data_IF_379631648026
#
_entry.id   IF_379631648026
#
_cell.length_a   1.000
_cell.length_b   1.000
_cell.length_c   1.000
_cell.angle_alpha   90.00
_cell.angle_beta   90.00
_cell.angle_gamma   90.00
#
_symmetry.space_group_name_H-M   'P 1'
#
loop_
_entity.id
_entity.type
_entity.pdbx_description
1 polymer ?
#
# COMPACT_ATOMS: atom_id res chain seq x y z
N UNK A 1 5.18 -6.01 2.49
CA UNK A 1 5.76 -6.35 1.28
C UNK A 1 6.84 -6.33 1.53
N UNK A 2 7.86 -5.65 2.13
CA UNK A 2 9.30 -5.57 1.82
C UNK A 2 10.08 -6.80 2.74
N UNK A 3 9.53 -7.56 3.12
CA UNK A 3 9.88 -9.07 3.67
C UNK A 3 9.90 -9.88 2.73
N UNK A 4 8.37 -10.05 1.92
CA UNK A 4 9.14 -10.60 1.36
C UNK A 4 9.38 -10.52 -0.06
N UNK A 5 10.45 -9.38 -0.21
CA UNK A 5 11.27 -9.32 -1.66
C UNK A 5 12.42 -9.23 -0.75
N UNK A 6 12.83 -8.90 0.54
CA UNK A 6 14.18 -9.59 1.22
C UNK A 6 14.51 -10.98 0.96
N UNK A 7 12.83 -11.81 1.27
CA UNK A 7 13.17 -13.23 1.41
C UNK A 7 13.54 -13.87 0.16
N UNK A 8 13.06 -12.99 -1.08
CA UNK A 8 13.22 -13.79 -2.31
C UNK A 8 14.60 -13.58 -2.44
N UNK A 9 14.96 -12.10 -2.73
CA UNK A 9 16.52 -11.95 -2.71
C UNK A 9 17.51 -12.93 -2.11
N UNK A 10 16.92 -13.38 -0.88
CA UNK A 10 17.69 -14.37 -0.63
C UNK A 10 17.55 -15.57 -1.03
N UNK A 11 16.92 -16.06 -1.52
CA UNK A 11 16.37 -17.39 -2.24
C UNK A 11 15.94 -18.70 -1.32
N UNK A 12 15.13 -17.58 -0.59
CA UNK A 12 14.40 -18.18 0.69
C UNK A 12 12.88 -17.83 0.82
N UNK A 13 12.33 -18.76 1.10
CA UNK A 13 10.31 -18.64 1.35
C UNK A 13 10.40 -17.50 2.60
N UNK A 14 9.47 -17.08 2.27
CA UNK A 14 9.07 -15.40 3.27
C UNK A 14 7.96 -16.63 4.25
N UNK A 15 8.45 -16.44 5.60
CA UNK A 15 8.05 -17.04 6.49
C UNK A 15 6.77 -15.95 6.97
N UNK A 16 5.90 -16.71 7.03
CA UNK A 16 4.48 -15.60 7.66
C UNK A 16 3.78 -16.34 9.06
N UNK A 17 3.41 -14.92 10.25
CA UNK A 17 3.23 -15.96 11.38
C UNK A 17 1.52 -15.64 11.33
N UNK A 18 0.82 -14.56 10.78
CA UNK A 18 -0.61 -14.57 10.86
C UNK A 18 -0.95 -14.34 9.47
N UNK A 19 -1.16 -15.70 8.77
CA UNK A 19 -1.63 -15.74 7.27
C UNK A 19 -3.10 -15.11 7.14
N UNK A 20 -3.65 -15.17 8.31
CA UNK A 20 -5.33 -15.04 7.98
C UNK A 20 -5.46 -13.30 8.71
N UNK A 21 -4.68 -12.73 8.73
CA UNK A 21 -4.93 -11.69 9.85
C UNK A 21 -5.27 -10.43 8.48
N UNK A 22 -6.07 -9.21 8.40
CA UNK A 22 -6.47 -8.66 7.43
C UNK A 22 -5.80 -7.58 7.75
N UNK A 23 -5.10 -6.65 7.08
CA UNK A 23 -4.89 -5.57 7.14
C UNK A 23 -4.96 -4.41 5.99
N UNK A 24 -4.95 -2.89 6.58
CA UNK A 24 -5.22 -2.20 5.29
C UNK A 24 -3.81 -1.63 4.48
N UNK A 25 -4.39 -2.79 3.46
CA UNK A 25 -3.14 -2.23 2.67
C UNK A 25 -3.55 -1.69 1.49
N UNK A 26 -2.44 -0.78 0.61
CA UNK A 26 -2.67 0.71 0.17
C UNK A 26 -1.09 1.12 -0.65
N UNK A 27 -1.79 1.29 -1.72
CA UNK A 27 0.14 2.31 -2.27
C UNK A 27 0.18 3.22 -1.54
N UNK A 28 1.83 3.47 -1.95
CA UNK A 28 2.50 4.20 -0.76
C UNK A 28 1.86 5.64 -1.26
N UNK A 29 1.63 5.80 -2.67
CA UNK A 29 1.00 7.25 -3.31
C UNK A 29 -0.79 8.10 -2.64
N UNK A 30 -1.31 6.48 -1.74
CA UNK A 30 -2.45 6.95 -1.54
C UNK A 30 -2.53 7.85 -0.35
N UNK A 31 -1.21 7.60 0.88
CA UNK A 31 -1.26 8.31 2.08
C UNK A 31 -0.47 9.17 1.70
N UNK A 32 0.76 9.59 0.59
CA UNK A 32 1.10 10.32 0.29
C UNK A 32 0.44 11.78 -0.26
N UNK A 33 -0.54 11.33 -1.29
CA UNK A 33 -1.31 12.47 -1.58
C UNK A 33 -2.42 12.93 -0.62
N UNK A 34 -3.11 12.54 0.54
CA UNK A 34 -3.13 12.63 1.70
C UNK A 34 -2.43 13.69 2.12
N UNK A 35 -1.76 13.46 2.73
CA UNK A 35 -0.70 14.47 3.30
C UNK A 35 -0.49 15.85 2.61
N UNK A 36 -0.55 15.56 1.09
CA UNK A 36 -0.05 17.04 0.38
C UNK A 36 -1.23 17.42 0.83
N UNK A 37 -2.67 17.30 0.54
CA UNK A 37 -3.66 17.44 0.54
C UNK A 37 -3.90 18.26 1.91
N UNK A 38 -3.42 17.29 3.20
CA UNK A 38 -3.90 18.45 4.17
C UNK A 38 -2.61 19.52 4.08
N UNK A 39 -1.66 19.47 3.78
CA UNK A 39 -0.41 20.31 3.89
C UNK A 39 -0.74 21.71 3.51
N UNK A 40 -1.54 21.67 1.80
CA UNK A 40 -2.17 22.83 1.56
C UNK A 40 -3.31 23.30 2.16
N UNK A 41 -4.21 22.41 2.85
CA UNK A 41 -5.03 22.99 4.14
C UNK A 41 -4.71 23.53 5.03
N UNK A 42 -3.77 23.30 5.54
CA UNK A 42 -3.06 24.22 6.87
C UNK A 42 -2.54 25.40 6.22
N UNK A 43 -1.40 25.30 5.65
CA UNK A 43 -0.72 26.21 4.45
C UNK A 43 -2.07 27.12 4.53
N UNK A 44 -3.71 27.47 3.67
CA UNK A 44 -4.41 27.77 3.07
C UNK A 44 -5.41 28.47 3.90
N UNK A 45 -5.63 27.78 4.56
CA UNK A 45 -6.94 27.73 6.05
C UNK A 45 -6.34 28.12 7.53
N UNK A 46 -5.24 27.24 7.69
CA UNK A 46 -4.86 27.69 9.24
C UNK A 46 -5.02 26.18 10.05
N UNK A 47 -5.27 26.71 11.40
CA UNK A 47 -5.91 25.68 12.60
C UNK A 47 -6.50 24.49 12.64
N UNK A 48 -7.90 25.19 11.84
CA UNK A 48 -8.94 24.13 11.55
C UNK A 48 -8.60 23.01 11.07
N UNK A 49 -7.41 22.46 10.38
CA UNK A 49 -6.67 21.18 10.41
C UNK A 49 -5.57 20.59 10.61
N UNK A 50 -5.76 21.39 11.61
CA UNK A 50 -4.42 20.97 12.59
C UNK A 50 -4.65 19.52 13.72
N UNK A 51 -4.83 19.10 13.00
CA UNK A 51 -5.32 17.56 14.14
C UNK A 51 -5.42 16.39 13.15
N UNK A 52 -5.77 15.22 13.90
CA UNK A 52 -5.10 13.78 13.73
C UNK A 52 -6.20 13.64 12.41
N UNK A 53 -5.32 12.69 11.51
CA UNK A 53 -6.11 12.16 10.48
C UNK A 53 -5.47 10.78 9.74
N UNK A 54 -6.26 9.77 8.92
CA UNK A 54 -6.05 8.74 8.78
C UNK A 54 -6.72 8.66 7.50
N UNK A 55 -5.98 8.48 6.50
CA UNK A 55 -5.94 7.66 5.14
C UNK A 55 -5.71 6.09 5.06
N UNK A 56 -6.82 5.54 4.95
CA UNK A 56 -6.59 3.83 4.80
C UNK A 56 -7.41 3.85 3.15
N UNK A 57 -7.31 2.19 3.17
CA UNK A 57 -7.91 1.70 2.12
C UNK A 57 -9.34 1.98 2.36
N UNK A 58 -10.08 1.57 0.67
CA UNK A 58 -11.72 1.44 0.90
C UNK A 58 -11.42 -0.17 1.56
N UNK A 59 -12.90 -0.62 2.24
CA UNK A 59 -13.33 -1.65 2.77
C UNK A 59 -12.98 -2.69 1.97
N UNK A 60 -13.27 -2.73 0.51
CA UNK A 60 -13.61 -3.70 -0.24
C UNK A 60 -12.13 -3.87 -0.91
N UNK A 61 -10.75 -3.61 -0.39
CA UNK A 61 -9.89 -3.75 -0.47
C UNK A 61 -9.23 -4.41 0.54
N UNK A 62 -9.56 -4.37 1.88
CA UNK A 62 -9.17 -5.42 2.98
C UNK A 62 -8.88 -6.92 2.42
N UNK A 63 -7.70 -7.25 2.75
CA UNK A 63 -6.96 -8.52 2.23
C UNK A 63 -6.36 -9.41 3.32
N UNK A 64 -6.32 -10.10 3.52
CA UNK A 64 -5.43 -11.39 4.42
C UNK A 64 -3.87 -11.18 3.97
N UNK A 65 -3.20 -11.62 4.87
CA UNK A 65 -1.82 -11.64 4.64
C UNK A 65 -1.30 -12.80 3.73
N UNK A 66 -1.98 -13.82 3.59
CA UNK A 66 -1.92 -14.82 2.56
C UNK A 66 -2.54 -14.87 1.39
N UNK A 67 -3.42 -13.80 1.11
CA UNK A 67 -4.11 -13.05 -0.23
C UNK A 67 -3.31 -12.15 -1.03
N UNK A 68 -2.49 -11.82 -0.20
CA UNK A 68 -1.67 -10.59 -0.65
C UNK A 68 -0.16 -11.17 -1.11
N UNK A 69 0.45 -12.06 -0.37
CA UNK A 69 1.84 -12.96 -0.59
C UNK A 69 1.09 -13.87 -1.87
N UNK A 70 -0.13 -14.71 -1.70
CA UNK A 70 -0.09 -15.16 -3.14
C UNK A 70 -0.59 -14.62 -4.12
N UNK A 71 -0.89 -13.40 -4.50
CA UNK A 71 -0.71 -12.58 -5.25
C UNK A 71 0.55 -12.30 -5.67
N UNK A 72 1.43 -12.49 -4.59
CA UNK A 72 3.07 -11.96 -5.15
C UNK A 72 3.45 -13.25 -5.77
N UNK A 73 3.58 -14.15 -5.25
CA UNK A 73 3.97 -15.44 -5.70
C UNK A 73 3.43 -16.00 -6.93
N UNK A 74 2.22 -15.12 -7.35
CA UNK A 74 1.32 -15.80 -8.36
C UNK A 74 2.16 -14.76 -9.55
N UNK A 75 2.96 -13.36 -9.76
CA UNK A 75 3.42 -12.63 -10.31
C UNK A 75 4.52 -13.01 -10.66
N UNK A 76 5.40 -13.58 -9.51
CA UNK A 76 6.71 -13.82 -8.86
C UNK A 76 7.69 -15.31 -9.74
N UNK A 77 8.37 -15.09 -10.15
CA UNK A 77 8.06 -16.83 -10.14
C UNK A 77 9.19 -16.94 -9.32
N UNK A 78 9.73 -18.18 -8.93
CA UNK A 78 10.71 -18.38 -7.61
C UNK A 78 10.49 -17.96 -6.18
N UNK A 79 9.37 -17.32 -6.14
CA UNK A 79 9.00 -17.15 -4.85
C UNK A 79 8.20 -17.71 -4.10
N UNK A 80 7.71 -18.46 -3.22
CA UNK A 80 7.10 -19.01 -2.09
C UNK A 80 7.36 -18.31 -0.60
N UNK A 81 6.47 -18.86 0.22
CA UNK A 81 5.96 -18.65 1.52
C UNK A 81 5.24 -20.12 2.47
N UNK A 82 5.61 -20.16 3.66
CA UNK A 82 5.10 -20.81 4.23
C UNK A 82 4.74 -20.16 5.83
N UNK A 83 3.86 -21.18 6.19
CA UNK A 83 3.63 -20.41 8.03
C UNK A 83 4.42 -20.55 8.78
N UNK A 84 5.04 -19.77 9.46
CA UNK A 84 6.07 -19.76 10.52
C UNK A 84 5.44 -20.40 12.24
N UNK A 85 5.85 -21.96 12.37
CA UNK A 85 5.21 -22.10 13.61
C UNK A 85 6.05 -21.62 14.92
N UNK A 86 6.01 -20.70 15.57
CA UNK A 86 5.65 -20.15 16.36
C UNK A 86 4.83 -19.96 17.37
N UNK A 87 5.20 -19.86 18.60
CA UNK A 87 4.28 -20.05 19.59
C UNK A 87 3.79 -18.55 19.75
N UNK A 88 2.45 -17.85 19.11
CA UNK A 88 2.07 -16.48 19.02
C UNK A 88 1.68 -15.80 19.87
N UNK A 89 2.51 -14.29 20.44
CA UNK A 89 2.16 -13.23 20.67
C UNK A 89 1.02 -12.97 20.21
N UNK A 90 -0.43 -12.70 20.75
CA UNK A 90 -1.35 -11.90 20.59
C UNK A 90 -1.66 -11.24 19.11
N UNK A 91 -1.57 -11.54 17.86
CA UNK A 91 -1.81 -10.29 16.99
C UNK A 91 -3.11 -9.78 16.74
N UNK A 92 -3.34 -8.87 16.73
CA UNK A 92 -4.86 -8.52 16.16
C UNK A 92 -5.26 -8.95 14.95
N UNK A 93 -6.52 -9.95 14.91
CA UNK A 93 -6.53 -10.58 13.38
C UNK A 93 -7.08 -9.71 12.13
N UNK A 94 -7.90 -8.43 13.05
CA UNK A 94 -7.89 -7.30 12.01
C UNK A 94 -7.68 -5.97 11.92
N UNK A 95 -7.34 -5.32 11.32
CA UNK A 95 -7.01 -3.75 11.80
C UNK A 95 -7.55 -3.18 10.50
N UNK A 96 -8.45 -2.08 11.03
CA UNK A 96 -8.71 -1.69 10.06
C UNK A 96 -8.51 0.20 9.74
N UNK A 97 -8.34 0.80 9.00
CA UNK A 97 -8.29 2.43 9.25
C UNK A 97 -9.63 3.09 8.95
N UNK A 98 -9.85 3.97 9.13
CA UNK A 98 -11.79 4.86 8.89
C UNK A 98 -10.70 6.04 9.02
N UNK A 99 -11.23 6.16 6.98
CA UNK A 99 -10.49 7.10 6.47
C UNK A 99 -12.20 8.38 5.86
N UNK A 100 -12.70 8.36 6.76
CA UNK A 100 -14.19 9.02 6.32
C UNK A 100 -13.90 10.66 6.83
N UNK A 101 -13.25 10.90 7.97
CA UNK A 101 -12.97 11.94 7.88
C UNK A 101 -11.82 12.92 6.52
N UNK A 102 -11.12 12.19 6.45
CA UNK A 102 -10.32 12.94 4.97
C UNK A 102 -11.31 13.18 3.53
N UNK A 103 -12.38 11.65 3.62
CA UNK A 103 -12.81 11.41 2.57
C UNK A 103 -13.81 12.91 2.58
N UNK A 104 -14.46 12.53 3.96
CA UNK A 104 -15.62 14.25 4.22
C UNK A 104 -14.55 15.64 4.11
N UNK A 105 -14.03 15.71 4.49
CA UNK A 105 -13.18 17.00 4.78
C UNK A 105 -12.43 17.60 3.86
N UNK A 106 -11.75 16.75 3.79
CA UNK A 106 -10.50 17.32 2.44
C UNK A 106 -10.45 16.81 0.92
N UNK A 107 -11.59 15.89 0.51
CA UNK A 107 -12.45 15.27 -0.34
C UNK A 107 -11.22 14.55 -0.75
N UNK A 108 -10.97 13.56 -0.11
CA UNK A 108 -9.52 12.78 -0.05
C UNK A 108 -10.01 11.53 -1.15
N UNK A 109 -9.81 10.52 -2.14
CA UNK A 109 -10.30 9.84 -2.35
C UNK A 109 -9.24 8.97 -3.14
N UNK A 110 -9.17 7.42 -2.52
CA UNK A 110 -8.61 6.61 -2.66
C UNK A 110 -8.44 6.30 -4.14
N UNK A 111 -7.29 6.04 -4.62
CA UNK A 111 -7.34 6.11 -6.35
C UNK A 111 -6.84 4.94 -6.33
N UNK A 112 -6.25 3.49 -6.07
CA UNK A 112 -5.70 2.53 -6.49
C UNK A 112 -6.12 1.40 -6.13
N UNK A 113 -7.40 1.09 -6.60
CA UNK A 113 -7.65 -0.34 -5.14
C UNK A 113 -6.23 -1.33 -5.14
N UNK A 114 -6.52 -2.39 -4.69
CA UNK A 114 -5.35 -3.40 -3.92
C UNK A 114 -4.59 -3.84 -4.85
N UNK A 115 -5.45 -4.37 -6.18
CA UNK A 115 -4.90 -4.98 -7.17
C UNK A 115 -3.43 -4.08 -7.93
N UNK A 116 -4.32 -3.39 -8.69
CA UNK A 116 -3.51 -2.06 -8.52
C UNK A 116 -2.06 -1.43 -7.70
N UNK A 117 -2.36 -1.20 -6.92
CA UNK A 117 -1.21 -1.16 -5.71
C UNK A 117 -0.24 -1.87 -5.90
N UNK A 118 -0.81 -3.38 -5.99
CA UNK A 118 0.52 -4.32 -5.67
C UNK A 118 1.28 -4.99 -7.19
N UNK A 119 0.14 -4.76 -8.21
CA UNK A 119 0.83 -4.86 -9.57
C UNK A 119 2.05 -3.49 -9.74
N UNK A 120 1.55 -2.31 -9.26
CA UNK A 120 2.60 -0.88 -9.03
C UNK A 120 3.86 -1.59 -8.45
N UNK A 121 3.55 -2.19 -7.11
CA UNK A 121 4.49 -2.34 -6.47
C UNK A 121 5.49 -3.30 -7.25
N UNK A 122 4.84 -4.19 -7.47
CA UNK A 122 5.47 -5.78 -8.48
C UNK A 122 6.58 -4.70 -9.69
N UNK A 123 5.91 -3.81 -10.51
CA UNK A 123 6.37 -3.20 -11.41
C UNK A 123 7.76 -2.66 -11.14
N UNK A 124 7.42 -1.72 -9.58
CA UNK A 124 8.71 -0.84 -9.47
C UNK A 124 9.87 -1.57 -9.03
N UNK A 125 9.74 -2.61 -8.09
CA UNK A 125 10.80 -3.93 -7.99
C UNK A 125 11.43 -4.86 -8.83
N UNK A 126 10.86 -4.95 -9.85
CA UNK A 126 11.41 -5.85 -10.95
C UNK A 126 11.88 -4.49 -11.86
N UNK A 127 11.60 -3.74 -12.17
CA UNK A 127 12.44 -2.60 -12.61
C UNK A 127 13.78 -2.64 -11.72
N UNK A 128 13.78 -1.91 -10.25
CA UNK A 128 14.76 -2.03 -9.53
C UNK A 128 15.74 -3.28 -9.44
N UNK A 129 15.00 -4.34 -9.73
CA UNK A 129 16.01 -5.90 -9.85
C UNK A 129 16.56 -5.57 -10.97
N UNK A 130 16.52 -5.21 -12.23
CA UNK A 130 16.27 -5.14 -13.33
C UNK A 130 17.79 -3.84 -13.69
N UNK A 131 17.83 -3.25 -12.26
CA UNK A 131 18.83 -1.94 -12.33
C UNK A 131 18.06 -1.31 -13.29
N UNK A 132 16.96 -0.81 -13.74
CA UNK A 132 16.40 0.37 -14.62
C UNK A 132 16.59 1.79 -13.66
N UNK A 133 16.53 2.59 -14.87
CA UNK A 133 15.75 3.78 -14.38
C UNK A 133 14.98 4.02 -13.52
N UNK A 134 14.90 3.94 -11.74
CA UNK A 134 14.28 4.13 -10.69
C UNK A 134 13.38 5.46 -11.05
N UNK A 135 14.31 6.60 -11.15
CA UNK A 135 13.59 7.82 -10.95
C UNK A 135 12.75 8.10 -12.16
N UNK A 136 12.77 7.53 -13.62
CA UNK A 136 11.88 7.06 -14.48
C UNK A 136 10.30 6.28 -14.15
N UNK A 137 10.86 4.93 -13.26
CA UNK A 137 9.54 4.51 -13.28
C UNK A 137 8.92 5.05 -12.26
N UNK A 138 9.32 5.78 -11.29
CA UNK A 138 8.30 6.35 -10.06
C UNK A 138 7.84 7.16 -10.52
N UNK A 139 8.44 8.38 -11.44
CA UNK A 139 7.70 9.41 -11.95
C UNK A 139 6.70 9.13 -13.31
N UNK A 140 6.57 7.78 -13.90
CA UNK A 140 5.87 7.52 -14.48
C UNK A 140 4.63 6.64 -13.54
N UNK A 141 4.99 6.49 -12.80
CA UNK A 141 3.81 6.41 -11.14
C UNK A 141 2.78 7.23 -10.92
N UNK A 142 3.86 8.31 -10.61
CA UNK A 142 3.19 9.34 -10.07
C UNK A 142 2.29 10.14 -11.50
N UNK A 143 2.70 10.64 -12.24
CA UNK A 143 1.75 10.74 -13.14
C UNK A 143 1.05 9.72 -13.85
N UNK A 144 1.08 8.98 -13.44
CA UNK A 144 -0.47 8.54 -13.97
C UNK A 144 -1.30 8.64 -12.48
N UNK A 145 -0.48 8.57 -11.33
CA UNK A 145 -1.79 8.10 -10.31
C UNK A 145 -2.48 9.53 -10.27
N UNK A 146 -1.28 11.08 -10.25
CA UNK A 146 -1.98 12.22 -10.58
C UNK A 146 -3.15 12.81 -11.84
N UNK A 147 -2.86 11.90 -12.98
CA UNK A 147 -4.21 11.90 -14.06
C UNK A 147 -5.40 11.69 -13.42
N UNK A 148 -5.53 10.09 -13.06
CA UNK A 148 -6.42 9.37 -12.39
C UNK A 148 -7.23 10.16 -11.14
N UNK A 149 -6.26 11.17 -10.45
CA UNK A 149 -6.78 11.91 -9.44
C UNK A 149 -7.99 13.38 -10.75
N UNK A 150 -7.43 13.80 -11.85
CA UNK A 150 -7.59 14.87 -12.83
C UNK A 150 -9.35 14.39 -12.83
N UNK A 151 -8.96 13.11 -13.57
CA UNK A 151 -10.37 12.62 -14.22
C UNK A 151 -11.33 12.23 -13.45
N UNK A 152 -11.56 12.45 -12.25
CA UNK A 152 -12.67 12.59 -11.22
C UNK A 152 -13.21 13.98 -11.02
N UNK A 153 -12.37 14.86 -10.77
CA UNK A 153 -13.10 16.38 -10.99
C UNK A 153 -13.85 16.91 -11.92
#
# INVERSE_FOLDING_TARGET
>A
IPDFFRALEAGNSMQIRSPNAIRPWQHVLEPISGYLMLAKKLVTVGENYAEAWNFGPDENDSRSVSQIVEHLCDKIKGSSWNIENISQLHEAGLLKIDSSKAKSRLDWVHQWNIETALNKTIDWYQAWRSREDLIFITNAQIDLYEKQIKNKD
#
